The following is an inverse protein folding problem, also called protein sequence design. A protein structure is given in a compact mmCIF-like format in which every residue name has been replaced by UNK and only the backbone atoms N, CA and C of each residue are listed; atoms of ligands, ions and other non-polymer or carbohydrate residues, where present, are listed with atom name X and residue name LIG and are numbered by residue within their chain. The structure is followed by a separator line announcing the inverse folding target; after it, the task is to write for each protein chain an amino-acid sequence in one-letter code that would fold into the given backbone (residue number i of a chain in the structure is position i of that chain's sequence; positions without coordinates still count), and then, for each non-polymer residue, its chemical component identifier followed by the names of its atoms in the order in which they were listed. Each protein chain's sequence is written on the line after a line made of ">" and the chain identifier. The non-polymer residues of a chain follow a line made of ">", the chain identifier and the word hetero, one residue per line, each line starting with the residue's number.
data_IF_092619778016
#
_entry.id   IF_092619778016
#
_cell.length_a   1.000
_cell.length_b   1.000
_cell.length_c   1.000
_cell.angle_alpha   90.00
_cell.angle_beta   90.00
_cell.angle_gamma   90.00
#
_symmetry.space_group_name_H-M   'P 1'
#
loop_
_entity.id
_entity.type
_entity.pdbx_description
1 polymer ?
#
# COMPACT_ATOMS: atom_id res chain seq x y z
N UNK A 1 24.38 -11.88 -3.46
CA UNK A 1 25.35 -11.70 -2.98
C UNK A 1 24.72 -9.73 -2.59
N UNK A 2 24.83 -9.36 -1.15
CA UNK A 2 24.30 -8.23 -0.95
C UNK A 2 24.76 -6.96 -2.15
N UNK A 3 23.69 -6.40 -2.41
CA UNK A 3 24.07 -5.05 -2.87
C UNK A 3 24.41 -4.25 -1.96
N UNK A 4 25.38 -3.20 -2.05
CA UNK A 4 26.21 -2.31 -1.22
C UNK A 4 25.51 -1.11 -1.64
N UNK A 5 24.60 -0.46 -0.25
CA UNK A 5 24.43 1.00 -0.55
C UNK A 5 25.40 1.74 -0.29
N UNK A 6 24.75 3.06 -1.09
CA UNK A 6 25.66 3.59 -0.80
C UNK A 6 25.15 5.21 -0.09
N UNK A 7 24.74 4.92 1.31
CA UNK A 7 24.42 6.04 2.40
C UNK A 7 24.77 7.70 1.99
N UNK A 8 26.03 7.70 1.37
CA UNK A 8 26.45 8.83 1.51
C UNK A 8 26.03 9.75 0.14
N UNK A 9 25.19 9.32 -0.64
CA UNK A 9 24.65 9.79 -2.06
C UNK A 9 23.10 9.52 -1.69
N UNK A 10 22.55 10.13 -1.92
CA UNK A 10 20.69 10.38 -2.15
C UNK A 10 20.53 10.20 -3.26
N UNK A 11 19.74 9.05 -3.78
CA UNK A 11 18.83 9.27 -5.06
C UNK A 11 17.39 10.22 -5.12
N UNK A 12 17.12 9.79 -4.14
CA UNK A 12 15.58 10.93 -3.80
C UNK A 12 15.61 11.13 -2.41
N UNK A 13 14.76 12.28 -2.58
CA UNK A 13 13.81 12.38 -0.48
C UNK A 13 12.71 13.20 -0.90
N UNK A 14 11.78 12.60 -0.61
CA UNK A 14 10.27 13.67 -0.83
C UNK A 14 9.68 13.63 0.86
N UNK A 15 9.29 14.53 1.55
CA UNK A 15 8.42 14.49 2.63
C UNK A 15 7.04 15.24 1.95
N UNK A 16 5.66 14.44 2.27
CA UNK A 16 4.38 14.94 1.77
C UNK A 16 3.51 14.75 3.06
N UNK A 17 2.71 16.11 3.18
CA UNK A 17 2.04 15.73 4.04
C UNK A 17 0.53 15.76 4.20
N UNK A 18 -0.54 15.11 4.62
CA UNK A 18 -1.53 15.31 4.18
C UNK A 18 -2.88 15.03 6.02
N UNK A 19 -4.06 15.65 6.22
CA UNK A 19 -5.35 15.54 7.49
C UNK A 19 -5.73 14.36 7.59
N UNK A 20 -5.64 13.46 8.29
CA UNK A 20 -6.33 12.35 8.35
C UNK A 20 -7.70 12.67 9.87
N UNK A 21 -8.78 12.40 8.85
CA UNK A 21 -10.19 12.86 10.22
C UNK A 21 -10.64 11.61 11.08
N UNK A 22 -9.34 11.75 12.27
CA UNK A 22 -9.64 10.76 13.01
C UNK A 22 -9.48 10.61 14.55
N UNK A 23 -9.83 10.50 15.25
CA UNK A 23 -8.63 10.24 16.71
C UNK A 23 -7.53 9.60 16.56
N UNK A 24 -6.39 10.39 17.10
CA UNK A 24 -5.12 10.60 17.37
C UNK A 24 -5.12 8.57 17.93
N UNK A 25 -5.63 8.56 18.95
CA UNK A 25 -5.67 6.91 19.54
C UNK A 25 -6.45 6.19 18.80
N UNK A 26 -7.27 6.30 17.89
CA UNK A 26 -7.88 5.55 17.12
C UNK A 26 -7.18 4.99 15.64
N UNK A 27 -5.88 5.17 15.41
CA UNK A 27 -5.03 5.37 14.42
C UNK A 27 -3.60 4.68 14.93
N UNK A 28 -3.91 3.66 13.91
CA UNK A 28 -2.21 2.68 14.38
C UNK A 28 -1.98 1.95 13.14
N UNK A 29 -0.75 3.35 12.68
CA UNK A 29 -0.14 3.03 11.17
C UNK A 29 0.44 1.70 10.82
N UNK A 30 0.75 1.21 11.97
CA UNK A 30 1.47 -0.25 11.47
C UNK A 30 0.49 -1.27 11.59
N UNK A 31 -0.69 -1.61 12.51
CA UNK A 31 -1.61 -2.08 11.77
C UNK A 31 -2.33 -1.82 10.56
N UNK A 32 -2.59 -0.57 10.12
CA UNK A 32 -2.88 -0.24 8.57
C UNK A 32 -1.94 -0.85 8.11
N UNK A 33 -1.07 -1.09 7.91
CA UNK A 33 0.22 -1.38 7.03
C UNK A 33 0.01 -2.94 6.94
N UNK A 34 0.18 -3.66 8.09
CA UNK A 34 0.12 -5.09 7.88
C UNK A 34 -1.15 -5.30 7.35
N UNK A 35 -2.49 -4.63 7.36
CA UNK A 35 -3.96 -5.51 7.23
C UNK A 35 -4.17 -4.86 5.89
N UNK A 36 -3.23 -3.78 4.78
CA UNK A 36 -3.46 -3.26 3.59
C UNK A 36 -3.70 -4.37 2.73
N UNK A 37 -4.68 -4.09 2.25
CA UNK A 37 -5.38 -5.27 1.05
C UNK A 37 -4.76 -4.53 -0.13
N UNK A 38 -4.51 -5.55 -0.75
CA UNK A 38 -3.99 -5.11 -3.05
C UNK A 38 -5.03 -4.26 -3.51
N UNK A 39 -5.94 -4.30 -3.11
CA UNK A 39 -7.55 -3.69 -3.31
C UNK A 39 -7.68 -2.15 -2.97
N UNK A 40 -6.96 -2.14 -1.89
CA UNK A 40 -7.02 -0.36 -1.58
C UNK A 40 -5.60 -0.11 -1.71
N UNK A 41 -4.61 -0.64 -1.49
CA UNK A 41 -3.62 -0.16 -2.10
C UNK A 41 -3.70 0.65 -3.22
N UNK A 42 -4.06 -0.66 -4.13
CA UNK A 42 -3.92 0.56 -5.40
C UNK A 42 -5.27 1.42 -5.68
N UNK A 43 -5.83 1.74 -4.84
CA UNK A 43 -6.67 2.96 -4.64
C UNK A 43 -6.12 4.16 -4.64
N UNK A 44 -5.26 4.08 -3.24
CA UNK A 44 -4.16 4.85 -3.12
C UNK A 44 -3.25 5.64 -4.15
N UNK A 45 -2.99 4.88 -5.05
CA UNK A 45 -2.13 5.82 -6.51
C UNK A 45 -2.11 5.24 -7.72
N UNK A 46 -3.75 5.08 -8.52
CA UNK A 46 -3.75 4.70 -9.29
C UNK A 46 -3.03 5.16 -10.71
N UNK A 47 -2.65 4.83 -11.91
CA UNK A 47 -2.87 3.44 -11.82
C UNK A 47 -1.03 2.87 -11.53
N UNK A 48 -0.31 3.57 -10.45
CA UNK A 48 1.09 3.20 -9.97
C UNK A 48 1.40 2.15 -9.43
N UNK A 49 0.29 1.97 -7.90
CA UNK A 49 0.04 0.89 -7.59
C UNK A 49 -0.68 -0.77 -7.64
N UNK A 50 0.44 -1.71 -8.04
CA UNK A 50 0.11 -2.47 -8.55
C UNK A 50 -0.21 -3.80 -7.59
N UNK A 51 0.23 -4.23 -6.47
CA UNK A 51 0.30 -5.15 -5.79
C UNK A 51 0.89 -4.11 -3.88
N UNK A 52 0.24 -4.97 -2.63
CA UNK A 52 0.50 -5.10 -1.41
C UNK A 52 0.43 -6.12 -1.05
N UNK A 53 1.17 -7.04 0.09
CA UNK A 53 1.25 -7.67 1.10
C UNK A 53 1.89 -7.32 2.58
N UNK A 54 1.62 -8.44 3.15
CA UNK A 54 2.00 -8.48 4.50
C UNK A 54 2.92 -9.72 4.50
N UNK A 55 4.21 -10.34 5.22
CA UNK A 55 4.92 -11.12 5.86
C UNK A 55 5.74 -11.42 7.17
N UNK A 56 6.65 -11.84 7.03
CA UNK A 56 7.35 -12.11 8.02
C UNK A 56 8.64 -12.99 7.84
N UNK A 57 9.13 -12.53 8.21
CA UNK A 57 10.78 -12.60 7.52
C UNK A 57 11.51 -13.80 8.21
N UNK A 58 12.48 -14.88 8.09
CA UNK A 58 12.98 -15.88 8.70
C UNK A 58 13.69 -15.92 10.04
N UNK A 59 13.87 -14.35 10.44
CA UNK A 59 14.33 -14.16 11.49
C UNK A 59 13.05 -13.43 12.66
N UNK A 60 11.81 -13.44 12.09
CA UNK A 60 10.67 -13.19 12.79
C UNK A 60 10.24 -11.82 12.73
N UNK A 61 11.12 -10.67 11.59
CA UNK A 61 10.88 -9.25 11.22
C UNK A 61 9.97 -9.27 10.25
N UNK A 62 8.63 -8.31 10.94
CA UNK A 62 7.54 -8.25 9.75
C UNK A 62 8.09 -7.76 8.77
N UNK A 63 7.34 -7.63 7.10
CA UNK A 63 7.65 -6.69 6.25
C UNK A 63 6.43 -6.63 5.82
N UNK A 64 6.57 -5.73 5.13
CA UNK A 64 5.46 -5.02 4.02
C UNK A 64 6.03 -5.53 2.77
N UNK A 65 5.16 -5.91 1.61
CA UNK A 65 5.42 -6.11 0.01
C UNK A 65 4.68 -5.59 -0.78
N UNK A 66 5.80 -4.36 -1.46
CA UNK A 66 4.75 -4.04 -2.30
C UNK A 66 5.40 -3.46 -3.54
N UNK A 67 4.47 -3.61 -4.19
CA UNK A 67 4.76 -3.52 -6.24
C UNK A 67 4.14 -2.12 -6.77
N UNK A 68 4.58 -1.43 -7.63
CA UNK A 68 4.35 -0.21 -7.90
C UNK A 68 5.57 0.43 -8.75
N UNK A 69 4.60 0.96 -9.64
CA UNK A 69 5.18 2.30 -10.93
C UNK A 69 5.81 3.57 -10.25
N UNK A 70 7.08 3.47 -9.88
CA UNK A 70 7.78 5.04 -10.06
C UNK A 70 8.40 5.90 -11.18
N UNK A 71 7.87 6.15 -11.96
CA UNK A 71 8.33 7.34 -12.97
C UNK A 71 7.85 5.39 -14.49
N UNK A 72 9.17 5.36 -14.90
CA UNK A 72 9.35 3.88 -15.77
C UNK A 72 9.61 3.03 -15.35
N UNK A 73 10.32 2.87 -14.21
CA UNK A 73 10.37 1.52 -13.29
C UNK A 73 9.46 0.76 -12.26
N UNK A 74 9.46 -0.41 -12.39
CA UNK A 74 8.21 -1.29 -12.32
C UNK A 74 9.45 -1.64 -10.72
N UNK A 75 9.23 -1.13 -9.15
CA UNK A 75 9.90 -1.66 -7.97
C UNK A 75 9.19 -2.34 -7.39
N UNK A 76 9.64 -3.37 -7.02
CA UNK A 76 9.49 -4.59 -5.92
C UNK A 76 9.98 -4.29 -4.70
N UNK A 77 9.47 -3.75 -3.99
CA UNK A 77 9.80 -3.45 -2.10
C UNK A 77 9.74 -4.74 -1.24
N UNK A 78 10.08 -4.81 -0.65
CA UNK A 78 10.66 -6.05 0.27
C UNK A 78 10.95 -5.01 2.02
N UNK A 79 10.11 -4.16 1.84
CA UNK A 79 10.02 -3.20 3.34
C UNK A 79 10.56 -4.41 4.85
N UNK A 80 11.39 -4.36 5.54
CA UNK A 80 11.09 -4.70 6.69
C UNK A 80 10.95 -3.58 7.82
N UNK A 81 10.48 -3.72 8.52
CA UNK A 81 9.89 -2.54 9.79
C UNK A 81 11.10 -2.62 10.48
N UNK A 82 11.61 -1.63 10.95
CA UNK A 82 12.59 -1.11 12.05
C UNK A 82 12.19 -0.66 13.01
N UNK A 83 10.79 0.04 12.70
CA UNK A 83 9.73 0.55 13.71
C UNK A 83 8.65 0.24 13.60
N UNK A 84 7.46 0.37 14.44
CA UNK A 84 6.68 -0.30 14.00
C UNK A 84 5.14 0.08 15.00
N UNK A 85 5.19 1.42 15.20
CA UNK A 85 4.25 1.68 16.78
C UNK A 85 3.25 2.33 15.58
N UNK A 86 2.32 2.00 16.92
CA UNK A 86 1.10 2.74 16.09
C UNK A 86 0.84 4.57 15.56
N UNK A 87 1.58 5.17 15.83
CA UNK A 87 1.95 6.20 15.22
C UNK A 87 3.21 6.77 14.77
N UNK A 88 4.22 5.56 14.58
CA UNK A 88 5.48 6.10 13.75
C UNK A 88 5.80 4.38 13.19
N UNK A 89 6.06 4.90 11.77
CA UNK A 89 6.28 3.10 10.74
C UNK A 89 7.77 3.73 10.32
N UNK A 90 8.81 3.20 10.45
CA UNK A 90 9.98 3.00 9.51
C UNK A 90 10.07 1.84 8.95
N UNK A 91 10.58 1.93 7.89
CA UNK A 91 10.34 1.01 6.43
C UNK A 91 12.23 0.85 6.39
N UNK A 92 12.48 -0.33 5.99
CA UNK A 92 13.90 -0.31 5.20
C UNK A 92 13.68 -1.44 3.86
N UNK A 93 13.43 -1.18 2.51
CA UNK A 93 13.97 -2.09 1.54
C UNK A 93 15.36 -1.80 0.47
N UNK A 94 15.78 -3.24 0.18
CA UNK A 94 16.80 -2.96 -0.71
C UNK A 94 16.05 -3.73 -2.18
N UNK A 95 15.01 -2.69 -2.53
CA UNK A 95 14.21 -2.73 -3.43
C UNK A 95 15.03 -2.99 -4.93
N UNK A 96 14.28 -4.41 -5.74
CA UNK A 96 14.07 -4.44 -6.92
C UNK A 96 13.44 -3.56 -8.20
N UNK A 97 14.43 -3.15 -9.30
CA UNK A 97 13.90 -1.95 -9.70
C UNK A 97 14.21 -2.53 -11.47
N UNK A 98 12.73 -3.16 -11.87
CA UNK A 98 12.64 -3.04 -13.33
C UNK A 98 12.71 -1.97 -14.23
N UNK A 99 13.54 -1.58 -15.31
CA UNK A 99 13.33 -0.44 -15.75
C UNK A 99 13.19 -0.77 -17.32
N UNK A 100 13.22 0.14 -18.45
CA UNK A 100 12.82 -0.31 -19.63
C UNK A 100 14.72 -0.79 -20.02
N UNK A 101 15.64 -0.59 -19.44
CA UNK A 101 16.77 -0.99 -19.39
C UNK A 101 17.32 -2.08 -19.11
N UNK A 102 16.77 -2.77 -18.08
CA UNK A 102 16.88 -3.97 -17.25
C UNK A 102 16.77 -3.79 -15.91
N UNK A 103 17.16 -4.64 -14.79
CA UNK A 103 17.19 -4.50 -13.62
C UNK A 103 18.26 -3.93 -12.83
N UNK A 104 17.86 -3.46 -11.96
CA UNK A 104 18.75 -2.65 -10.96
C UNK A 104 18.27 -2.64 -9.49
N UNK A 105 18.84 -2.31 -8.65
CA UNK A 105 18.44 -2.45 -7.35
C UNK A 105 18.80 -0.82 -6.53
N UNK A 106 17.85 -0.32 -5.97
CA UNK A 106 18.18 0.59 -4.93
C UNK A 106 17.45 0.37 -3.49
N UNK A 107 18.48 1.05 -2.32
CA UNK A 107 17.60 1.35 -1.29
C UNK A 107 16.13 2.20 -1.05
N UNK A 108 15.51 1.93 -0.42
CA UNK A 108 14.38 3.01 -0.02
C UNK A 108 14.05 2.69 1.46
N UNK A 109 13.87 3.94 2.27
CA UNK A 109 13.46 4.37 3.43
C UNK A 109 12.04 5.04 3.28
N UNK A 110 11.43 4.50 4.10
CA UNK A 110 10.03 4.82 4.32
C UNK A 110 9.53 5.15 5.83
N UNK A 111 9.19 6.03 5.99
CA UNK A 111 8.51 6.50 7.21
C UNK A 111 7.21 7.28 6.82
N UNK A 112 7.06 6.80 8.04
CA UNK A 112 5.38 7.37 8.71
C UNK A 112 5.18 7.55 9.82
N UNK A 113 4.69 8.74 9.65
CA UNK A 113 4.63 9.53 11.07
C UNK A 113 2.76 10.14 10.92
N UNK A 114 2.65 10.26 12.72
CA UNK A 114 1.26 10.45 12.84
C UNK A 114 1.25 11.62 13.87
N UNK A 115 1.06 12.61 13.55
CA UNK A 115 0.80 13.44 14.74
C UNK A 115 -0.76 14.32 15.16
N UNK A 116 -0.94 14.56 16.49
CA UNK A 116 -1.92 14.85 16.96
C UNK A 116 -2.64 16.30 16.08
N UNK A 117 -3.75 16.68 16.02
CA UNK A 117 -4.27 18.16 16.15
C UNK A 117 -5.32 18.52 16.69
N UNK A 118 -5.52 19.31 16.38
CA UNK A 118 -6.88 19.56 17.42
C UNK A 118 -8.35 19.09 16.87
N UNK A 119 -9.14 18.72 18.01
CA UNK A 119 -10.53 17.94 17.39
C UNK A 119 -9.73 16.64 17.27
N UNK A 120 -10.80 15.82 16.53
CA UNK A 120 -10.56 14.39 15.90
C UNK A 120 -9.99 14.28 14.62
N UNK A 121 -8.49 15.61 14.31
CA UNK A 121 -7.89 15.31 13.24
C UNK A 121 -6.18 14.83 13.53
N UNK A 122 -5.51 14.26 12.79
CA UNK A 122 -4.06 14.33 12.57
C UNK A 122 -3.76 14.52 11.77
N UNK A 123 -2.24 15.01 11.75
CA UNK A 123 -1.40 14.91 10.38
C UNK A 123 -0.14 13.39 10.22
N UNK A 124 -1.09 13.31 8.71
CA UNK A 124 -0.09 12.05 8.40
C UNK A 124 1.07 12.83 7.42
N UNK A 125 2.12 12.34 8.30
CA UNK A 125 3.61 12.62 7.16
C UNK A 125 4.14 11.84 6.58
N UNK A 126 4.03 11.44 5.28
CA UNK A 126 4.74 10.34 4.46
C UNK A 126 6.11 10.67 4.11
N UNK A 127 7.19 10.27 4.38
CA UNK A 127 8.63 10.50 4.02
C UNK A 127 9.08 9.36 3.47
N UNK A 128 9.90 9.16 2.33
CA UNK A 128 10.32 8.35 1.35
C UNK A 128 11.76 8.64 1.08
N UNK A 129 13.02 8.33 1.41
CA UNK A 129 14.03 8.52 1.33
C UNK A 129 14.98 7.61 0.09
N UNK A 130 15.67 7.30 -1.34
CA UNK A 130 16.27 6.80 -2.05
C UNK A 130 17.62 6.81 -1.85
N UNK A 131 18.28 5.38 -1.36
CA UNK A 131 19.91 5.63 -1.94
C UNK A 131 20.04 4.70 -2.91
N UNK A 132 21.34 5.10 -3.90
CA UNK A 132 21.69 4.00 -4.92
C UNK A 132 22.78 2.78 -4.26
N UNK A 133 22.29 2.22 -4.85
CA UNK A 133 23.37 0.76 -4.25
C UNK A 133 24.53 0.99 -5.71
N UNK A 134 25.90 0.03 -5.21
CA UNK A 134 26.82 0.10 -6.04
C UNK A 134 26.28 -0.89 -7.78
N UNK A 135 25.78 -1.63 -7.52
CA UNK A 135 24.76 -2.29 -8.96
C UNK A 135 24.25 -0.60 -9.74
N UNK A 136 23.25 0.16 -9.07
CA UNK A 136 22.84 0.58 -9.67
C UNK A 136 23.60 1.80 -10.16
N UNK A 137 24.94 2.40 -9.54
CA UNK A 137 25.61 3.14 -10.03
C UNK A 137 26.56 2.65 -11.42
N UNK A 138 26.42 1.34 -11.63
CA UNK A 138 27.30 0.35 -12.68
C UNK A 138 25.89 0.42 -13.21
N UNK A 139 25.28 0.11 -13.24
CA UNK A 139 23.82 0.17 -14.03
C UNK A 139 23.61 1.55 -14.87
N UNK A 140 23.42 2.52 -13.95
CA UNK A 140 23.62 4.03 -14.65
C UNK A 140 24.80 4.22 -15.99
N UNK A 141 25.46 4.43 -15.44
CA UNK A 141 26.86 4.55 -16.17
C UNK A 141 27.36 3.99 -16.93
N UNK A 142 26.90 2.16 -17.21
CA UNK A 142 26.74 1.48 -18.57
C UNK A 142 25.97 2.00 -19.04
N UNK A 143 24.16 2.58 -19.23
CA UNK A 143 23.83 2.85 -20.26
C UNK A 143 23.77 4.63 -20.27
N UNK A 144 25.64 5.03 -20.20
CA UNK A 144 25.36 6.46 -20.29
C UNK A 144 24.69 7.16 -19.38
N UNK A 145 24.12 7.29 -18.29
CA UNK A 145 23.63 8.34 -17.54
C UNK A 145 24.42 8.48 -16.43
N UNK A 146 24.86 9.97 -15.71
CA UNK A 146 25.23 10.11 -14.70
C UNK A 146 24.55 10.19 -13.41
N UNK A 147 25.24 10.63 -12.12
CA UNK A 147 24.29 10.49 -11.17
C UNK A 147 23.72 11.29 -10.66
N UNK A 148 24.09 12.63 -10.92
CA UNK A 148 22.96 13.98 -11.12
C UNK A 148 21.55 13.57 -12.00
N UNK A 149 21.75 13.13 -13.06
CA UNK A 149 21.11 13.14 -14.25
C UNK A 149 20.31 12.01 -13.79
N UNK A 150 20.53 10.81 -13.18
CA UNK A 150 19.42 9.80 -12.43
C UNK A 150 19.06 9.82 -10.83
N UNK A 151 19.75 10.81 -10.49
CA UNK A 151 18.86 11.66 -9.13
C UNK A 151 17.83 12.63 -9.63
N UNK A 152 17.96 13.28 -10.39
CA UNK A 152 17.18 14.55 -10.76
C UNK A 152 15.79 13.57 -11.46
N UNK A 153 15.82 12.95 -12.11
CA UNK A 153 14.79 12.31 -12.57
C UNK A 153 14.21 10.99 -11.61
N UNK A 154 14.83 10.61 -10.61
CA UNK A 154 14.36 9.96 -9.77
C UNK A 154 13.50 10.83 -8.56
N UNK A 155 13.58 12.11 -8.21
CA UNK A 155 13.21 13.32 -7.45
C UNK A 155 12.22 13.33 -8.01
N UNK A 156 12.25 13.53 -9.56
CA UNK A 156 10.75 14.07 -9.82
C UNK A 156 9.73 12.95 -10.05
N UNK A 157 9.92 11.47 -10.19
CA UNK A 157 9.46 10.85 -10.14
C UNK A 157 8.96 10.76 -8.38
N UNK A 158 9.78 9.97 -7.59
CA UNK A 158 9.27 9.63 -6.49
C UNK A 158 8.65 10.88 -5.75
N UNK A 159 8.90 12.19 -6.01
CA UNK A 159 8.09 13.71 -5.63
C UNK A 159 6.87 13.57 -6.10
N UNK A 160 6.38 13.26 -7.12
CA UNK A 160 5.05 13.23 -8.09
C UNK A 160 4.38 12.36 -7.53
N UNK A 161 4.58 11.21 -7.45
CA UNK A 161 4.10 10.00 -6.59
C UNK A 161 3.65 9.69 -5.11
N UNK A 162 4.71 10.13 -4.53
CA UNK A 162 4.04 10.73 -3.25
C UNK A 162 3.04 11.74 -2.75
N UNK A 163 3.00 13.21 -3.65
CA UNK A 163 2.34 13.75 -3.83
C UNK A 163 0.68 13.20 -4.18
N UNK A 164 1.11 12.06 -5.00
CA UNK A 164 -0.47 11.31 -5.37
C UNK A 164 -1.29 10.47 -4.31
N UNK A 165 -0.18 9.23 -3.69
CA UNK A 165 -0.83 8.49 -3.00
C UNK A 165 -0.72 9.18 -1.55
N UNK A 166 -0.04 10.34 -0.87
CA UNK A 166 0.11 10.83 0.10
C UNK A 166 -1.88 11.17 1.10
N UNK A 167 -2.30 12.00 -0.24
CA UNK A 167 -3.31 12.29 0.50
C UNK A 167 -4.48 11.24 0.36
N UNK A 168 -4.12 10.12 -0.37
CA UNK A 168 -4.98 8.59 -0.45
C UNK A 168 -4.65 7.55 0.25
N UNK A 169 -3.62 7.66 0.99
CA UNK A 169 -3.35 7.25 2.15
C UNK A 169 -3.80 7.62 3.51
N UNK A 170 -4.13 9.04 3.71
CA UNK A 170 -4.59 9.63 4.85
C UNK A 170 -5.87 9.09 4.72
N UNK A 171 -6.77 9.51 3.69
CA UNK A 171 -7.87 8.78 3.63
C UNK A 171 -8.41 7.15 3.98
N UNK A 172 -7.51 6.57 3.08
CA UNK A 172 -7.49 4.73 3.42
C UNK A 172 -7.25 5.11 5.15
N UNK A 173 -6.38 5.76 6.41
CA UNK A 173 -5.88 5.53 7.41
C UNK A 173 -7.33 5.94 7.95
N UNK A 174 -8.36 6.69 7.56
CA UNK A 174 -9.32 7.22 8.45
C UNK A 174 -10.11 6.66 8.24
N UNK A 175 -10.56 5.47 6.51
CA UNK A 175 -11.78 4.65 7.02
C UNK A 175 -10.89 3.25 7.68
N UNK A 176 -10.05 2.92 7.98
CA UNK A 176 -9.79 2.13 8.58
C UNK A 176 -9.49 2.28 10.02
N UNK A 177 -9.84 3.58 10.63
CA UNK A 177 -9.66 3.93 12.03
C UNK A 177 -11.17 3.95 12.24
N UNK A 178 -11.78 4.01 11.60
CA UNK A 178 -13.29 5.04 11.47
C UNK A 178 -13.88 3.24 12.50
N UNK A 179 -14.64 3.45 13.41
CA UNK A 179 -15.60 2.25 14.07
C UNK A 179 -16.45 1.90 13.00
N UNK A 180 -16.67 0.09 13.33
CA UNK A 180 -17.29 -0.44 12.22
C UNK A 180 -19.04 -0.12 12.50
N UNK A 181 -19.46 0.43 11.10
CA UNK A 181 -20.89 0.94 10.82
C UNK A 181 -21.42 -0.40 11.08
N UNK A 182 -22.52 0.37 12.49
CA UNK A 182 -23.55 -0.60 13.04
C UNK A 182 -24.01 -1.45 11.96
N UNK A 183 -24.11 -2.77 11.36
CA UNK A 183 -25.12 -3.56 10.51
C UNK A 183 -26.49 -3.45 10.66
N UNK A 184 -27.02 -2.70 10.09
CA UNK A 184 -28.69 -2.46 10.00
C UNK A 184 -28.89 -3.94 10.08
N UNK A 185 -29.37 -4.33 11.44
CA UNK A 185 -30.12 -5.46 11.57
C UNK A 185 -31.66 -5.68 10.51
N UNK A 186 -31.65 -6.71 9.71
CA UNK A 186 -32.34 -6.80 8.93
C UNK A 186 -33.97 -6.42 9.50
N UNK A 187 -34.66 -5.01 8.70
CA UNK A 187 -35.99 -4.97 9.86
C UNK A 187 -36.51 -6.46 9.66
N UNK A 188 -37.30 -7.21 10.57
CA UNK A 188 -38.26 -8.21 10.67
C UNK A 188 -39.27 -7.81 9.87
N UNK A 189 -39.78 -8.06 8.40
CA UNK A 189 -40.68 -8.01 8.27
C UNK A 189 -41.63 -8.83 8.98
N UNK A 190 -43.01 -8.49 9.51
CA UNK A 190 -43.57 -9.38 10.04
C UNK A 190 -44.32 -10.41 9.09
N UNK A 191 -44.55 -11.80 9.14
CA UNK A 191 -44.35 -12.49 8.40
C UNK A 191 -46.40 -12.55 8.78
N UNK A 192 -46.78 -11.92 7.15
CA UNK A 192 -47.83 -12.05 6.92
C UNK A 192 -48.74 -12.87 7.13
N UNK A 193 -50.09 -13.45 7.31
CA UNK A 193 -50.73 -14.57 7.48
C UNK A 193 -50.79 -15.24 6.69
N UNK A 194 -49.91 -16.46 6.66
CA UNK A 194 -50.04 -17.79 5.62
C UNK A 194 -51.67 -17.64 4.98
N UNK A 195 -51.55 -17.72 3.93
CA UNK A 195 -52.58 -17.77 2.95
C UNK A 195 -52.64 -19.76 3.41
N UNK A 196 -54.19 -19.69 3.08
CA UNK A 196 -53.73 -21.59 3.01
C UNK A 196 -53.98 -22.00 1.81
N UNK A 197 -53.14 -23.25 1.99
CA UNK A 197 -52.67 -24.23 0.64
C UNK A 197 -54.18 -24.22 -0.57
N UNK A 198 -52.99 -23.71 -1.81
CA UNK A 198 -53.86 -24.77 -2.81
C UNK A 198 -53.57 -25.90 -2.85
N UNK A 199 -54.27 -26.77 -3.00
CA UNK A 199 -53.95 -28.12 -3.82
C UNK A 199 -53.42 -28.24 -5.18
N UNK A 200 -52.16 -28.46 -5.29
CA UNK A 200 -51.33 -28.97 -6.21
C UNK A 200 -52.33 -30.11 -7.34
N UNK A 201 -52.74 -30.35 -8.64
CA UNK A 201 -53.29 -31.35 -9.52
C UNK A 201 -51.99 -31.43 -10.20
N UNK A 202 -51.92 -32.92 -10.19
CA UNK A 202 -50.65 -33.63 -10.92
C UNK A 202 -50.63 -33.25 -12.11
N UNK A 203 -49.72 -33.14 -13.32
CA UNK A 203 -49.45 -32.71 -14.28
C UNK A 203 -49.00 -34.01 -15.22
N UNK A 204 -49.72 -34.09 -16.64
CA UNK A 204 -50.06 -35.23 -17.01
C UNK A 204 -48.52 -35.38 -18.07
N UNK A 205 -47.88 -34.92 -17.71
CA UNK A 205 -46.52 -34.96 -18.98
C UNK A 205 -45.06 -35.91 -18.06
N UNK A 206 -45.12 -37.11 -18.09
CA UNK A 206 -43.91 -38.12 -17.75
C UNK A 206 -42.82 -38.45 -19.09
N UNK A 207 -41.85 -37.69 -19.33
CA UNK A 207 -40.93 -37.76 -19.92
C UNK A 207 -39.48 -39.03 -19.33
N UNK A 208 -39.40 -40.13 -19.57
CA UNK A 208 -38.56 -41.21 -19.00
C UNK A 208 -37.42 -40.47 -20.07
N UNK A 209 -36.20 -40.29 -19.25
CA UNK A 209 -35.07 -40.87 -19.69
C UNK A 209 -34.17 -41.88 -19.32
N UNK A 210 -33.61 -42.55 -20.78
CA UNK A 210 -32.79 -43.72 -20.56
C UNK A 210 -31.25 -44.04 -20.10
N UNK A 211 -30.89 -44.76 -19.33
CA UNK A 211 -29.53 -44.96 -18.83
C UNK A 211 -28.47 -44.59 -19.30
#
# INVERSE_FOLDING_TARGET
>A
MSAKVREDLVLSHAVVTAEVEAPFDHVDIAQWLKTLPTHEYQRCAPPDHKAAGYTVDDDGTPMSINVEMIGTGLVVQQYRFEVAEPQYCKMVSLSDVLTPLGWTSTQVIWELLMEQLDGDQCRYTNTVTSHPTEDFLEFISKNGQTFPEAAEARQEASGRHCRLETPLYAQSIARWAAPPTPQRQPRNCPLGPRRPGRRSTPSPYGLDLPT
#
